data_IF_232336551470
#
_entry.id   IF_232336551470
#
_cell.length_a   1.000
_cell.length_b   1.000
_cell.length_c   1.000
_cell.angle_alpha   90.00
_cell.angle_beta   90.00
_cell.angle_gamma   90.00
#
_symmetry.space_group_name_H-M   'P 1'
#
loop_
_entity.id
_entity.type
_entity.pdbx_description
1 polymer ?
#
# COMPACT_ATOMS: atom_id res chain seq x y z
N UNK A 1 2.43 21.87 -15.91
CA UNK A 1 1.76 23.29 -15.01
C UNK A 1 1.43 22.16 -13.44
N UNK A 2 2.17 23.81 -12.69
CA UNK A 2 1.79 22.99 -11.42
C UNK A 2 0.31 23.01 -10.75
N UNK A 3 0.33 22.10 -9.94
CA UNK A 3 -1.35 21.96 -9.66
C UNK A 3 -0.95 22.52 -8.02
N UNK A 4 -1.84 24.14 -7.54
CA UNK A 4 -2.12 24.91 -6.75
C UNK A 4 -3.14 23.89 -6.16
N UNK A 5 -2.98 23.30 -4.83
CA UNK A 5 -3.38 22.77 -3.87
C UNK A 5 -3.96 24.25 -2.91
N UNK A 6 -5.33 23.94 -3.01
CA UNK A 6 -6.02 25.14 -2.00
C UNK A 6 -6.30 24.59 -0.38
N UNK A 7 -5.53 24.94 0.66
CA UNK A 7 -5.96 23.98 1.92
C UNK A 7 -7.32 24.64 2.48
N UNK A 8 -8.06 23.76 2.54
CA UNK A 8 -9.07 23.51 4.25
C UNK A 8 -8.55 22.57 4.74
N UNK A 9 -7.95 22.98 5.97
CA UNK A 9 -7.26 22.52 6.64
C UNK A 9 -8.06 21.48 7.92
N UNK A 10 -8.46 20.04 7.64
CA UNK A 10 -9.52 19.38 8.32
C UNK A 10 -8.81 18.77 9.16
N UNK A 11 -8.73 18.53 10.32
CA UNK A 11 -8.05 18.16 11.34
C UNK A 11 -8.57 16.26 11.36
N UNK A 12 -7.63 15.53 11.96
CA UNK A 12 -7.36 14.02 11.47
C UNK A 12 -8.88 13.68 12.77
N UNK A 13 -9.64 13.02 12.02
CA UNK A 13 -11.22 12.55 13.43
C UNK A 13 -10.37 11.92 14.45
N UNK A 14 -11.12 12.10 15.65
CA UNK A 14 -9.96 11.90 16.96
C UNK A 14 -10.52 10.31 17.09
N UNK A 15 -11.47 9.99 16.36
CA UNK A 15 -11.51 8.50 16.42
C UNK A 15 -11.12 7.50 15.32
N UNK A 16 -10.35 8.13 14.35
CA UNK A 16 -9.34 7.85 13.83
C UNK A 16 -8.13 7.66 14.30
N UNK A 17 -7.95 8.07 14.51
CA UNK A 17 -6.30 8.53 15.90
C UNK A 17 -6.47 7.82 16.97
N UNK A 18 -7.64 7.79 17.77
CA UNK A 18 -7.56 6.72 18.72
C UNK A 18 -7.53 5.18 18.55
N UNK A 19 -8.34 4.58 17.60
CA UNK A 19 -8.27 3.54 16.71
C UNK A 19 -6.48 3.30 16.21
N UNK A 20 -5.51 4.18 15.53
CA UNK A 20 -4.67 4.14 15.37
C UNK A 20 -3.76 3.80 16.59
N UNK A 21 -4.15 4.38 17.31
CA UNK A 21 -3.12 4.36 18.81
C UNK A 21 -3.67 3.26 19.52
N UNK A 22 -4.70 2.35 19.43
CA UNK A 22 -4.96 1.10 19.87
C UNK A 22 -4.09 0.14 18.90
N UNK A 23 -4.22 0.15 17.72
CA UNK A 23 -3.58 -0.70 16.92
C UNK A 23 -2.01 -0.77 17.03
N UNK A 24 -1.24 0.22 17.36
CA UNK A 24 0.03 0.21 17.68
C UNK A 24 0.57 -0.14 18.62
N UNK A 25 -0.54 -0.01 19.87
CA UNK A 25 -0.43 -0.44 21.02
C UNK A 25 0.10 -2.33 20.78
N UNK A 26 -0.38 -2.64 19.76
CA UNK A 26 -0.38 -3.91 19.30
C UNK A 26 0.76 -4.91 18.89
N UNK A 27 1.47 -3.75 18.55
CA UNK A 27 3.29 -3.64 18.23
C UNK A 27 3.90 -4.56 18.70
N UNK A 28 4.25 -4.49 19.84
CA UNK A 28 4.87 -4.92 21.15
C UNK A 28 6.61 -4.33 20.68
N UNK A 29 6.50 -3.25 20.54
CA UNK A 29 7.92 -2.38 19.88
C UNK A 29 7.27 -1.30 19.80
N UNK A 30 8.50 0.11 20.36
CA UNK A 30 8.06 1.59 20.11
C UNK A 30 8.08 1.87 18.69
N UNK A 31 6.72 2.41 18.48
CA UNK A 31 6.51 3.14 17.06
C UNK A 31 6.42 4.59 17.09
N UNK A 32 6.89 5.39 16.87
CA UNK A 32 6.81 6.66 16.58
C UNK A 32 5.80 7.48 15.58
N UNK A 33 5.49 8.25 16.18
CA UNK A 33 4.28 9.12 15.18
C UNK A 33 4.93 10.67 14.82
N UNK A 34 4.91 10.13 13.26
CA UNK A 34 5.61 11.96 13.10
C UNK A 34 4.68 12.30 11.98
N UNK A 35 4.74 13.71 11.60
CA UNK A 35 4.00 14.55 10.54
C UNK A 35 5.31 15.50 9.77
N UNK A 36 4.95 15.49 8.36
CA UNK A 36 5.89 16.47 7.60
C UNK A 36 4.98 17.24 6.52
N UNK A 37 5.25 18.35 5.99
CA UNK A 37 4.93 19.25 5.14
C UNK A 37 5.65 18.80 3.87
N UNK A 38 4.86 18.41 2.63
CA UNK A 38 5.37 18.02 1.55
C UNK A 38 4.45 18.87 0.55
N UNK A 39 5.01 20.52 0.04
CA UNK A 39 4.66 21.35 -0.40
C UNK A 39 3.10 21.73 0.04
N UNK A 40 3.08 21.91 1.43
CA UNK A 40 2.19 22.43 1.76
C UNK A 40 1.13 21.10 2.60
N UNK A 41 1.36 19.93 2.15
CA UNK A 41 -0.01 19.00 2.64
C UNK A 41 0.95 18.13 3.54
N UNK A 42 0.27 18.08 4.96
CA UNK A 42 0.28 17.65 5.84
C UNK A 42 0.68 15.90 5.73
N UNK A 43 1.80 15.18 6.18
CA UNK A 43 1.65 13.79 5.61
C UNK A 43 2.25 13.26 7.09
N UNK A 44 1.44 12.44 7.51
CA UNK A 44 1.38 11.57 8.85
C UNK A 44 2.58 10.36 8.30
N UNK A 45 3.58 9.90 9.22
CA UNK A 45 4.25 8.71 9.22
C UNK A 45 4.28 7.90 10.59
N UNK A 46 5.16 6.74 10.65
CA UNK A 46 5.51 5.86 11.42
C UNK A 46 6.81 5.68 11.56
N UNK A 47 7.31 5.48 12.52
CA UNK A 47 8.61 5.31 12.42
C UNK A 47 8.52 4.20 13.60
N UNK A 48 9.83 3.19 13.52
CA UNK A 48 10.40 2.24 14.28
C UNK A 48 11.54 1.68 13.51
N UNK A 49 12.25 0.96 15.01
CA UNK A 49 13.57 0.47 14.61
C UNK A 49 15.33 1.04 14.24
N UNK A 50 15.66 0.65 14.39
CA UNK A 50 17.31 1.45 14.07
C UNK A 50 17.93 0.78 13.50
N UNK A 51 19.04 1.52 12.22
CA UNK A 51 19.95 0.46 11.44
C UNK A 51 20.40 1.49 10.22
N UNK A 52 21.59 1.23 9.66
CA UNK A 52 21.94 2.13 8.14
C UNK A 52 20.77 1.75 7.42
N UNK A 53 20.06 0.73 7.33
CA UNK A 53 19.54 0.39 5.95
C UNK A 53 17.86 0.79 6.40
N UNK A 54 16.93 1.56 5.52
CA UNK A 54 15.74 2.02 5.46
C UNK A 54 14.69 1.12 5.12
N UNK A 55 13.89 0.63 5.35
CA UNK A 55 12.52 0.56 4.63
C UNK A 55 11.48 1.57 4.46
N UNK A 56 10.77 1.81 3.89
CA UNK A 56 9.80 2.58 3.32
C UNK A 56 8.82 1.47 2.98
N UNK A 57 7.71 1.84 3.54
CA UNK A 57 6.24 1.08 3.71
C UNK A 57 5.04 2.21 3.05
N UNK A 58 4.66 1.61 2.17
CA UNK A 58 3.51 2.71 1.25
C UNK A 58 2.00 1.36 1.03
N UNK A 59 1.23 1.67 1.80
CA UNK A 59 -0.26 0.68 1.82
C UNK A 59 -1.00 0.98 0.93
N UNK A 60 -2.16 -0.03 0.62
CA UNK A 60 -2.81 0.39 -0.85
C UNK A 60 -4.09 1.32 -0.24
N UNK A 61 -4.96 1.62 -1.25
CA UNK A 61 -6.02 1.81 -1.36
C UNK A 61 -7.36 1.32 -0.18
N UNK A 62 -7.56 3.12 0.52
CA UNK A 62 -8.43 2.64 1.91
C UNK A 62 -7.59 1.83 2.62
N UNK A 63 -6.14 2.17 3.22
CA UNK A 63 -5.43 1.77 3.69
C UNK A 63 -4.56 3.15 4.49
N UNK A 64 -3.79 2.80 5.46
CA UNK A 64 -2.86 3.82 6.24
C UNK A 64 -2.07 3.17 6.83
N UNK A 65 -0.30 4.14 7.01
CA UNK A 65 0.64 3.54 7.94
C UNK A 65 0.60 2.30 8.84
N UNK A 66 -0.65 2.54 9.99
CA UNK A 66 -0.71 1.56 10.96
C UNK A 66 -1.30 0.27 10.65
N UNK A 67 -1.73 0.03 8.92
CA UNK A 67 -2.04 -1.11 8.87
C UNK A 67 -0.79 -2.57 8.52
N UNK A 68 0.22 -1.94 8.68
CA UNK A 68 1.44 -2.47 8.60
C UNK A 68 2.01 -3.03 10.16
N UNK A 69 1.16 -2.69 10.99
CA UNK A 69 1.47 -2.87 12.46
C UNK A 69 1.96 -4.58 12.71
N UNK A 70 1.18 -5.20 12.15
CA UNK A 70 1.59 -6.44 12.59
C UNK A 70 2.53 -7.15 12.57
N UNK A 71 3.61 -6.89 11.23
CA UNK A 71 4.61 -6.73 10.73
C UNK A 71 5.79 -6.18 11.07
N UNK A 72 5.66 -4.70 11.73
CA UNK A 72 6.52 -3.81 12.10
C UNK A 72 7.98 -4.15 12.72
N UNK A 73 7.42 -5.50 13.80
CA UNK A 73 8.19 -5.44 14.79
C UNK A 73 9.49 -6.54 14.26
N UNK A 74 8.91 -7.55 13.46
CA UNK A 74 9.79 -8.97 12.66
C UNK A 74 10.85 -7.57 11.78
N UNK A 75 10.19 -6.34 11.15
CA UNK A 75 10.79 -5.85 10.09
C UNK A 75 11.48 -4.59 10.24
N UNK A 76 11.55 -4.49 11.78
CA UNK A 76 12.36 -3.21 12.67
C UNK A 76 14.10 -4.08 12.91
N UNK A 77 14.19 -5.14 13.51
CA UNK A 77 15.10 -6.04 13.58
C UNK A 77 16.80 -5.35 12.54
N UNK A 78 17.18 -4.84 13.03
CA UNK A 78 18.46 -4.57 12.59
C UNK A 78 18.66 -3.17 11.65
N UNK A 79 17.16 -2.54 11.37
CA UNK A 79 16.85 -1.45 10.16
C UNK A 79 16.33 -0.27 10.58
N UNK A 80 15.74 0.64 10.23
CA UNK A 80 15.26 1.88 10.31
C UNK A 80 13.30 1.42 9.28
N UNK A 81 12.61 1.24 9.94
CA UNK A 81 11.28 1.24 9.22
C UNK A 81 10.64 2.72 9.41
N UNK A 82 10.06 2.87 8.00
CA UNK A 82 8.77 3.89 7.56
C UNK A 82 7.67 3.45 7.81
N UNK A 83 6.72 4.10 8.11
CA UNK A 83 5.09 3.61 7.19
C UNK A 83 4.62 4.63 6.95
N UNK A 84 4.21 5.18 5.47
CA UNK A 84 4.05 6.41 5.34
C UNK A 84 2.32 6.41 4.96
N UNK A 85 1.49 7.79 5.36
CA UNK A 85 -0.03 7.76 4.42
C UNK A 85 0.17 8.43 3.41
N UNK A 86 0.08 8.15 2.13
CA UNK A 86 -0.07 8.78 1.05
C UNK A 86 -0.95 9.82 1.40
N UNK A 87 -0.65 10.89 1.01
CA UNK A 87 -2.07 12.33 0.53
C UNK A 87 -3.23 11.72 0.34
N UNK A 88 -4.62 12.13 1.09
CA UNK A 88 -5.95 11.13 0.77
C UNK A 88 -5.79 10.35 1.60
N UNK A 89 -4.90 10.00 2.79
CA UNK A 89 -5.80 8.49 3.10
C UNK A 89 -4.52 8.67 4.84
N UNK A 90 -5.21 7.91 5.23
CA UNK A 90 -4.86 7.58 7.20
C UNK A 90 -5.07 9.18 7.71
N UNK A 91 -4.32 9.27 8.58
CA UNK A 91 -4.15 10.58 8.61
C UNK A 91 -3.25 11.67 8.03
N UNK A 92 -3.38 11.27 7.04
CA UNK A 92 -2.52 12.37 6.14
C UNK A 92 -3.34 13.85 5.78
N UNK A 93 -3.38 14.58 5.44
CA UNK A 93 -4.25 15.30 5.13
C UNK A 93 -4.56 15.09 3.82
N UNK A 94 -5.89 15.33 3.42
CA UNK A 94 -6.78 15.07 2.34
C UNK A 94 -6.85 16.15 1.39
N UNK A 95 -6.27 16.85 -0.14
CA UNK A 95 -5.86 18.00 -0.71
C UNK A 95 -7.08 17.43 -1.29
N UNK A 96 -7.52 18.40 -2.04
CA UNK A 96 -8.46 18.19 -3.47
C UNK A 96 -7.65 17.27 -4.72
N UNK A 97 -8.34 16.37 -5.27
CA UNK A 97 -7.69 16.17 -6.69
C UNK A 97 -8.51 16.41 -7.62
N UNK A 98 -7.41 17.31 -8.45
CA UNK A 98 -8.15 17.83 -9.50
C UNK A 98 -7.86 17.02 -10.86
N UNK A 99 -6.96 16.03 -11.17
CA UNK A 99 -6.34 15.45 -11.73
C UNK A 99 -7.71 14.92 -12.58
N UNK A 100 -7.86 14.55 -14.35
CA UNK A 100 -8.95 14.48 -15.17
C UNK A 100 -8.33 12.66 -15.63
N UNK A 101 -7.06 11.96 -15.33
CA UNK A 101 -6.60 11.27 -15.93
C UNK A 101 -5.99 10.28 -14.60
N UNK A 102 -5.94 8.89 -15.08
CA UNK A 102 -5.24 7.80 -14.24
C UNK A 102 -3.67 7.92 -14.02
N UNK A 103 -2.98 8.85 -14.91
CA UNK A 103 -1.60 9.39 -15.20
C UNK A 103 -1.53 10.34 -13.87
N UNK A 104 -2.56 10.91 -13.69
CA UNK A 104 -2.32 11.95 -12.63
C UNK A 104 -2.96 11.80 -11.51
N UNK A 105 -3.27 10.41 -11.45
CA UNK A 105 -3.93 10.42 -10.27
C UNK A 105 -2.25 9.20 -9.44
N UNK A 106 -1.95 9.05 -10.29
CA UNK A 106 -0.20 8.00 -10.24
C UNK A 106 0.56 9.03 -9.88
N UNK A 107 0.54 9.99 -10.89
CA UNK A 107 1.56 11.34 -10.33
C UNK A 107 1.43 11.65 -9.07
N UNK A 108 0.71 11.85 -8.37
CA UNK A 108 0.29 12.60 -7.51
C UNK A 108 0.73 12.30 -6.12
N UNK A 109 0.29 10.41 -6.06
CA UNK A 109 1.01 9.32 -5.35
C UNK A 109 2.50 9.51 -5.27
N UNK A 110 3.01 8.97 -6.63
CA UNK A 110 4.44 8.70 -7.31
C UNK A 110 5.08 10.34 -6.09
N UNK A 111 4.76 11.29 -6.74
CA UNK A 111 5.47 13.10 -6.45
C UNK A 111 5.69 12.59 -4.90
N UNK A 112 4.12 12.86 -4.15
CA UNK A 112 4.42 12.99 -2.74
C UNK A 112 5.49 11.82 -2.22
N UNK A 113 5.63 10.34 -2.63
CA UNK A 113 6.46 9.36 -2.43
C UNK A 113 8.05 9.96 -2.22
N UNK A 114 8.25 10.43 -3.32
CA UNK A 114 9.22 11.24 -3.78
C UNK A 114 10.16 12.14 -3.30
N UNK A 115 9.00 13.32 -3.29
CA UNK A 115 8.82 14.14 -1.92
C UNK A 115 9.09 13.88 -0.79
N UNK A 116 8.55 12.59 -0.01
CA UNK A 116 8.45 12.38 1.35
C UNK A 116 10.03 11.44 1.48
N UNK A 117 10.87 10.90 0.26
CA UNK A 117 12.19 10.58 0.34
C UNK A 117 13.10 11.25 0.73
N UNK A 118 13.05 13.05 0.04
CA UNK A 118 14.24 14.23 -0.18
C UNK A 118 13.92 14.89 0.92
N UNK A 119 12.78 15.11 1.47
CA UNK A 119 12.41 15.55 2.79
C UNK A 119 13.02 14.59 3.88
N UNK A 120 13.16 13.48 3.81
CA UNK A 120 14.10 12.52 5.05
C UNK A 120 14.90 12.46 4.85
N UNK A 121 15.92 13.08 3.55
CA UNK A 121 16.78 12.74 3.70
C UNK A 121 17.53 11.81 3.04
N UNK A 122 16.35 10.24 2.73
CA UNK A 122 16.68 9.44 1.97
C UNK A 122 17.34 8.93 0.48
N UNK A 123 18.65 9.14 0.78
CA UNK A 123 19.20 9.46 -0.92
C UNK A 123 18.93 7.44 -1.70
N UNK A 124 19.15 6.86 -0.82
CA UNK A 124 18.72 5.45 -1.52
C UNK A 124 17.91 4.71 -0.26
N UNK A 125 16.85 3.73 -0.58
CA UNK A 125 16.24 3.13 0.11
C UNK A 125 15.78 1.87 -0.37
N UNK A 126 15.34 0.51 0.97
CA UNK A 126 14.40 0.16 0.19
C UNK A 126 13.00 0.34 0.06
N UNK A 127 12.07 0.04 -0.98
CA UNK A 127 10.61 0.23 -1.04
C UNK A 127 9.96 -0.89 -0.77
N UNK A 128 8.51 -1.06 -0.21
CA UNK A 128 7.77 -2.42 0.01
C UNK A 128 6.55 -1.61 -0.29
N UNK A 129 5.68 -1.76 -1.30
CA UNK A 129 4.57 -1.00 -1.49
C UNK A 129 3.02 -2.60 -1.76
N UNK A 130 2.06 -1.95 -1.14
CA UNK A 130 0.99 -2.62 -0.89
C UNK A 130 -0.10 -2.26 -2.05
N UNK A 131 -0.84 -3.08 -2.97
CA UNK A 131 -1.76 -2.88 -3.95
C UNK A 131 -1.28 -1.22 -4.92
N UNK A 132 -2.45 -0.18 -4.35
CA UNK A 132 -2.16 1.01 -5.05
C UNK A 132 -0.77 1.59 -4.17
N UNK A 133 -0.08 1.42 -3.04
CA UNK A 133 1.15 1.47 -2.71
C UNK A 133 2.40 1.27 -3.51
N UNK A 134 1.87 -0.48 -4.19
CA UNK A 134 3.23 -1.20 -4.85
C UNK A 134 3.07 -0.46 -6.35
N UNK A 135 2.02 -0.20 -6.86
CA UNK A 135 2.06 0.80 -8.11
C UNK A 135 2.80 1.88 -7.86
N UNK A 136 2.78 2.76 -6.71
CA UNK A 136 3.25 4.02 -6.66
C UNK A 136 4.98 3.96 -6.31
N UNK A 137 5.34 2.80 -5.87
CA UNK A 137 6.66 2.28 -5.51
C UNK A 137 7.07 2.10 -6.77
N UNK A 138 6.28 0.92 -7.61
CA UNK A 138 7.13 0.98 -8.69
C UNK A 138 7.08 2.13 -10.01
N UNK A 139 6.30 2.84 -9.85
CA UNK A 139 6.43 4.41 -10.29
C UNK A 139 7.78 5.22 -10.08
N UNK A 140 7.72 5.26 -8.79
CA UNK A 140 9.17 5.92 -8.32
C UNK A 140 10.22 5.10 -8.70
N UNK A 141 10.39 3.76 -8.59
CA UNK A 141 11.51 2.59 -8.96
C UNK A 141 11.93 2.93 -10.63
N UNK A 142 10.80 2.98 -11.59
CA UNK A 142 11.16 3.35 -12.96
C UNK A 142 11.42 4.49 -13.11
N UNK A 143 11.16 5.59 -12.74
CA UNK A 143 11.71 7.39 -12.48
C UNK A 143 12.97 7.74 -12.31
N UNK A 144 13.17 7.08 -11.08
CA UNK A 144 14.16 7.35 -10.07
C UNK A 144 14.65 5.87 -9.73
N UNK A 145 15.44 4.92 -10.47
CA UNK A 145 16.09 3.96 -10.05
C UNK A 145 17.70 3.93 -9.15
N UNK A 146 18.13 4.77 -8.97
CA UNK A 146 19.37 5.31 -8.38
C UNK A 146 18.41 5.65 -6.58
N UNK A 147 16.90 6.12 -6.65
CA UNK A 147 16.73 5.31 -5.23
C UNK A 147 16.10 4.92 -4.66
N UNK A 148 16.54 3.70 -5.11
CA UNK A 148 15.45 2.54 -4.93
C UNK A 148 16.32 1.41 -4.79
N UNK A 149 17.35 0.65 -3.56
CA UNK A 149 17.88 -0.44 -3.66
C UNK A 149 17.69 -1.42 -3.67
N UNK A 150 16.17 -1.84 -3.19
CA UNK A 150 15.64 -3.29 -3.55
C UNK A 150 14.27 -2.37 -3.53
N UNK A 151 13.28 -3.38 -4.36
CA UNK A 151 11.85 -2.86 -4.18
C UNK A 151 10.92 -4.40 -4.05
N UNK A 152 9.80 -4.11 -3.17
CA UNK A 152 9.51 -5.56 -2.67
C UNK A 152 7.51 -5.01 -3.28
N UNK A 153 6.82 -5.27 -4.06
CA UNK A 153 5.42 -5.50 -4.52
C UNK A 153 4.78 -6.34 -4.16
N UNK A 154 3.88 -5.84 -3.13
CA UNK A 154 3.39 -6.93 -2.22
C UNK A 154 1.34 -6.59 -2.97
N UNK A 155 1.23 -7.54 -3.74
CA UNK A 155 -0.13 -7.94 -4.51
C UNK A 155 -0.57 -6.12 -5.18
N UNK A 156 0.47 -5.95 -5.90
CA UNK A 156 0.61 -4.70 -6.42
C UNK A 156 -0.22 -4.29 -8.14
N UNK A 157 -0.56 -3.08 -7.58
CA UNK A 157 -1.47 -2.40 -8.74
C UNK A 157 0.09 -2.57 -9.71
N UNK A 158 -0.02 -2.23 -11.37
CA UNK A 158 0.81 -1.58 -11.91
C UNK A 158 1.24 -2.18 -12.72
N UNK A 159 1.09 -3.79 -12.76
CA UNK A 159 1.70 -4.99 -13.29
C UNK A 159 0.45 -5.25 -14.49
N UNK A 160 -0.24 -4.48 -14.75
CA UNK A 160 -1.77 -5.63 -15.61
C UNK A 160 -2.41 -6.30 -15.07
N UNK A 161 -2.85 -7.38 -15.62
CA UNK A 161 -4.05 -8.32 -15.66
C UNK A 161 -5.53 -7.01 -15.25
N UNK A 162 -6.17 -8.17 -15.34
CA UNK A 162 -8.05 -7.84 -14.95
C UNK A 162 -8.31 -8.66 -13.54
N UNK A 163 -8.84 -7.52 -12.83
CA UNK A 163 -9.46 -7.95 -11.55
C UNK A 163 -10.90 -8.72 -11.95
N UNK A 164 -10.82 -10.07 -10.88
CA UNK A 164 -11.62 -10.82 -11.34
C UNK A 164 -13.18 -9.88 -11.65
N UNK A 165 -14.07 -10.88 -12.36
CA UNK A 165 -15.01 -10.48 -12.63
C UNK A 165 -16.40 -9.81 -11.41
N UNK A 166 -16.79 -10.23 -10.61
CA UNK A 166 -16.93 -9.97 -9.42
C UNK A 166 -16.75 -8.57 -8.73
N UNK A 167 -15.02 -8.26 -8.78
CA UNK A 167 -14.25 -6.95 -8.50
C UNK A 167 -14.73 -5.94 -9.42
N UNK A 168 -14.62 -6.04 -10.46
CA UNK A 168 -15.35 -5.42 -12.04
C UNK A 168 -16.66 -5.15 -11.91
N UNK A 169 -17.41 -5.70 -11.17
CA UNK A 169 -18.70 -5.37 -10.69
C UNK A 169 -18.88 -4.54 -9.63
N UNK A 170 -18.04 -5.25 -8.32
CA UNK A 170 -17.65 -4.02 -7.27
C UNK A 170 -17.47 -2.48 -7.63
N UNK A 171 -16.71 -2.41 -8.44
CA UNK A 171 -16.03 -1.14 -9.13
C UNK A 171 -17.02 -0.69 -10.01
N UNK A 172 -17.62 -0.99 -10.53
CA UNK A 172 -19.24 -1.04 -11.38
C UNK A 172 -20.11 0.19 -10.73
N UNK A 173 -20.70 -0.88 -9.71
CA UNK A 173 -21.89 -0.81 -8.94
C UNK A 173 -21.21 0.62 -7.96
N UNK A 174 -20.03 0.73 -7.01
CA UNK A 174 -20.12 1.12 -5.95
C UNK A 174 -21.03 1.19 -4.59
N UNK A 175 -21.35 -0.39 -3.98
CA UNK A 175 -21.78 -0.07 -2.81
C UNK A 175 -21.54 0.87 -2.05
N UNK A 176 -20.49 1.33 -1.75
CA UNK A 176 -19.95 1.91 -0.77
C UNK A 176 -20.68 3.30 -0.80
N UNK A 177 -21.36 3.60 -1.94
CA UNK A 177 -21.82 4.78 -1.64
C UNK A 177 -22.60 5.12 -1.42
N UNK A 178 -23.72 3.55 -1.77
CA UNK A 178 -25.32 3.69 -1.16
C UNK A 178 -25.55 3.07 0.58
N UNK A 179 -24.43 2.76 0.67
CA UNK A 179 -24.05 2.31 1.69
C UNK A 179 -22.85 1.71 2.43
N UNK A 180 -21.75 2.12 3.40
CA UNK A 180 -20.73 2.13 3.71
C UNK A 180 -20.56 0.46 4.55
N UNK A 181 -21.68 -0.07 5.48
CA UNK A 181 -21.67 -1.68 5.62
C UNK A 181 -21.63 -2.34 4.32
N UNK A 182 -22.47 -1.91 3.20
CA UNK A 182 -22.09 -3.22 2.40
C UNK A 182 -20.69 -3.24 1.08
N UNK A 183 -20.48 -1.90 1.27
CA UNK A 183 -18.57 -2.25 0.68
C UNK A 183 -17.81 -2.61 1.55
N UNK A 184 -18.11 -2.59 2.93
CA UNK A 184 -16.94 -2.82 4.04
C UNK A 184 -17.41 -4.49 4.10
N UNK A 185 -18.56 -4.69 3.62
CA UNK A 185 -18.75 -6.19 4.15
C UNK A 185 -18.32 -7.22 2.18
N UNK A 186 -18.55 -6.52 1.49
CA UNK A 186 -18.26 -6.67 0.02
C UNK A 186 -16.43 -7.01 -0.15
N UNK A 187 -15.75 -5.97 0.71
CA UNK A 187 -14.51 -5.69 0.71
C UNK A 187 -13.81 -7.18 1.46
N UNK A 188 -14.17 -6.97 2.63
CA UNK A 188 -14.17 -8.00 3.68
C UNK A 188 -14.19 -9.44 3.20
N UNK A 189 -15.27 -9.69 2.29
CA UNK A 189 -15.57 -11.14 1.29
C UNK A 189 -14.64 -10.89 0.37
N UNK A 190 -14.22 -10.24 -0.66
CA UNK A 190 -13.23 -10.02 -1.39
C UNK A 190 -11.45 -10.34 -0.98
N UNK A 191 -11.64 -9.64 0.66
CA UNK A 191 -10.09 -10.04 0.96
C UNK A 191 -9.68 -11.34 1.62
N UNK A 192 -10.92 -11.93 2.14
CA UNK A 192 -11.02 -13.06 3.25
C UNK A 192 -11.61 -14.58 3.13
N UNK A 193 -11.23 -15.02 1.77
CA UNK A 193 -11.93 -15.76 1.48
C UNK A 193 -10.97 -17.14 1.82
N UNK A 194 -11.69 -18.56 2.54
CA UNK A 194 -11.03 -19.32 3.26
C UNK A 194 -9.85 -19.14 3.72
N UNK A 195 -9.99 -19.64 5.17
CA UNK A 195 -8.71 -19.91 6.40
C UNK A 195 -7.93 -19.31 6.67
N UNK A 196 -7.37 -18.43 6.15
CA UNK A 196 -6.95 -17.33 6.66
C UNK A 196 -8.03 -16.69 7.83
N UNK A 197 -6.82 -16.03 9.02
CA UNK A 197 -7.49 -15.63 10.28
C UNK A 197 -8.49 -14.79 9.57
N UNK A 198 -9.63 -14.51 9.52
CA UNK A 198 -10.84 -13.79 8.95
C UNK A 198 -10.37 -12.42 9.74
N UNK A 199 -9.90 -11.18 9.13
CA UNK A 199 -9.82 -10.06 9.21
C UNK A 199 -11.30 -9.17 10.54
N UNK A 200 -12.19 -10.43 10.09
CA UNK A 200 -13.82 -10.32 10.80
C UNK A 200 -13.32 -10.31 12.17
N UNK A 201 -12.71 -10.98 12.56
CA UNK A 201 -12.40 -10.98 14.37
C UNK A 201 -12.21 -9.83 14.95
N UNK A 202 -13.48 -8.83 15.72
CA UNK A 202 -13.27 -7.57 16.55
C UNK A 202 -11.50 -7.40 17.32
N UNK A 203 -11.11 -6.56 16.53
CA UNK A 203 -9.74 -6.21 17.50
C UNK A 203 -9.43 -5.03 16.72
N UNK A 204 -7.94 -4.49 17.70
CA UNK A 204 -7.58 -3.28 16.98
C UNK A 204 -7.67 -2.97 15.47
N UNK A 205 -6.69 -3.99 14.99
CA UNK A 205 -7.10 -3.98 13.57
C UNK A 205 -8.38 -3.49 12.45
N UNK A 206 -9.25 -4.55 12.78
CA UNK A 206 -10.23 -4.25 12.49
C UNK A 206 -11.23 -3.22 12.50
N UNK A 207 -11.14 -2.57 13.52
CA UNK A 207 -11.98 -1.11 14.43
C UNK A 207 -11.06 -0.53 13.49
N UNK A 208 -9.57 -0.27 13.24
CA UNK A 208 -8.95 0.77 12.73
C UNK A 208 -9.31 0.64 11.07
N UNK A 209 -9.20 -0.40 10.81
CA UNK A 209 -9.44 -0.49 8.97
C UNK A 209 -10.95 -0.04 9.03
N UNK A 210 -12.04 -0.49 9.86
CA UNK A 210 -13.24 0.59 9.80
C UNK A 210 -12.99 2.02 9.53
N UNK A 211 -12.38 2.59 10.95
CA UNK A 211 -12.26 3.70 11.10
C UNK A 211 -11.62 4.71 9.57
N UNK A 212 -10.51 3.99 9.15
CA UNK A 212 -9.78 4.55 8.39
C UNK A 212 -10.82 4.56 6.57
N UNK A 213 -11.93 3.19 6.84
CA UNK A 213 -12.68 3.22 5.53
C UNK A 213 -14.14 4.14 5.54
N UNK A 214 -14.36 4.12 6.76
CA UNK A 214 -15.40 5.40 7.36
C UNK A 214 -15.33 6.63 6.65
N UNK A 215 -13.61 7.21 6.82
CA UNK A 215 -13.22 8.24 6.72
C UNK A 215 -12.95 8.49 4.84
N UNK A 216 -12.61 7.74 4.27
CA UNK A 216 -12.40 7.07 3.08
C UNK A 216 -13.90 7.41 2.10
N UNK A 217 -14.50 7.22 2.44
CA UNK A 217 -16.02 7.12 1.93
C UNK A 217 -16.85 8.75 2.17
N UNK A 218 -16.26 9.10 3.21
CA UNK A 218 -16.69 10.60 3.46
C UNK A 218 -15.61 11.66 2.91
N UNK A 219 -14.80 11.33 1.82
CA UNK A 219 -13.47 12.42 1.72
C UNK A 219 -13.14 11.74 -0.18
N UNK A 220 -13.40 12.49 -0.97
CA UNK A 220 -13.49 12.74 -2.02
C UNK A 220 -12.05 12.35 -2.84
N UNK A 221 -10.70 13.26 -2.23
CA UNK A 221 -9.43 13.45 -3.02
C UNK A 221 -8.90 12.16 -3.08
N UNK A 222 -8.77 11.02 -2.45
CA UNK A 222 -8.00 9.37 -2.29
C UNK A 222 -9.02 8.64 -3.56
N UNK A 223 -10.37 8.92 -2.85
CA UNK A 223 -11.11 8.00 -3.73
C UNK A 223 -11.41 8.39 -5.13
N UNK A 224 -11.66 9.72 -5.27
CA UNK A 224 -11.54 10.26 -6.76
C UNK A 224 -10.50 10.03 -7.55
N UNK A 225 -9.13 9.92 -6.77
CA UNK A 225 -7.86 9.97 -7.75
C UNK A 225 -8.07 8.38 -8.05
N UNK A 226 -8.36 7.69 -6.72
CA UNK A 226 -8.33 6.04 -7.50
C UNK A 226 -9.27 5.51 -8.04
N UNK A 227 -10.55 6.08 -8.31
CA UNK A 227 -11.82 6.01 -9.32
C UNK A 227 -11.24 6.53 -10.86
N UNK A 228 -10.17 7.06 -11.13
CA UNK A 228 -9.40 7.74 -12.50
C UNK A 228 -8.44 6.56 -12.63
N UNK A 229 -7.68 5.45 -11.91
CA UNK A 229 -6.69 4.99 -11.94
C UNK A 229 -7.75 3.50 -12.43
N UNK A 230 -8.67 2.66 -11.83
CA UNK A 230 -9.57 1.77 -11.73
C UNK A 230 -11.31 2.55 -12.30
N UNK A 231 -11.23 2.21 -12.72
CA UNK A 231 -13.01 1.97 -13.33
C UNK A 231 -13.41 1.23 -14.19
N UNK A 232 -14.41 1.30 -14.51
CA UNK A 232 -15.63 0.43 -15.19
C UNK A 232 -14.54 -0.14 -16.58
N UNK A 233 -13.36 0.02 -17.21
CA UNK A 233 -12.98 -0.72 -17.77
C UNK A 233 -11.98 -1.93 -17.73
N UNK A 234 -11.91 -1.81 -16.35
CA UNK A 234 -10.13 -1.84 -15.49
C UNK A 234 -9.16 -1.33 -15.00
N UNK A 235 -7.99 -2.01 -15.40
CA UNK A 235 -6.77 -0.79 -14.93
C UNK A 235 -6.63 0.02 -15.73
N UNK A 236 -6.50 1.18 -15.70
CA UNK A 236 -6.37 1.90 -16.99
C UNK A 236 -4.95 2.47 -16.91
N UNK A 237 -3.97 2.01 -16.04
CA UNK A 237 -2.29 2.60 -16.10
C UNK A 237 -1.58 0.99 -15.54
N UNK A 238 -0.72 0.58 -16.56
CA UNK A 238 0.25 -0.49 -16.17
C UNK A 238 1.68 -0.22 -16.93
N UNK A 239 2.49 -0.95 -15.99
CA UNK A 239 4.35 -0.58 -16.42
C UNK A 239 4.75 -1.72 -17.27
N UNK A 240 3.81 -2.50 -17.47
CA UNK A 240 4.43 -3.82 -18.26
C UNK A 240 5.27 -3.80 -19.13
N UNK A 241 5.11 -2.72 -19.94
CA UNK A 241 6.17 -2.68 -21.20
C UNK A 241 7.40 -1.70 -20.56
N UNK A 242 7.64 -1.31 -19.37
CA UNK A 242 8.69 -1.06 -18.57
C UNK A 242 9.20 -1.76 -17.52
N UNK A 243 8.75 -3.00 -17.29
CA UNK A 243 9.44 -3.70 -16.17
C UNK A 243 10.26 -4.50 -17.25
N UNK A 244 11.24 -4.28 -17.56
CA UNK A 244 12.23 -4.46 -17.84
C UNK A 244 13.50 -3.80 -17.94
N UNK A 245 12.92 -2.39 -17.27
CA UNK A 245 13.75 -1.54 -17.29
C UNK A 245 14.16 -1.42 -15.44
N UNK A 246 13.97 -2.30 -15.06
CA UNK A 246 13.90 -2.54 -13.32
C UNK A 246 15.52 -3.11 -12.83
N UNK A 247 16.04 -2.68 -12.84
CA UNK A 247 17.40 -3.24 -12.22
C UNK A 247 17.72 -3.30 -11.02
N UNK A 248 17.40 -2.51 -10.09
CA UNK A 248 17.47 -3.38 -8.37
C UNK A 248 16.66 -4.85 -8.10
N UNK A 249 17.33 -5.28 -7.60
CA UNK A 249 16.11 -6.65 -6.53
C UNK A 249 15.47 -6.02 -6.81
N UNK A 250 14.04 -6.99 -7.23
CA UNK A 250 12.67 -7.32 -6.70
C UNK A 250 12.13 -8.28 -6.33
N UNK A 251 11.27 -8.08 -5.30
CA UNK A 251 10.45 -9.44 -4.81
C UNK A 251 8.81 -9.08 -4.84
N UNK A 252 8.56 -9.69 -5.58
CA UNK A 252 6.89 -10.04 -5.47
C UNK A 252 6.06 -10.94 -4.74
N UNK A 253 5.49 -10.82 -3.64
CA UNK A 253 4.74 -11.05 -2.61
C UNK A 253 3.07 -11.04 -2.96
N UNK A 254 2.57 -11.93 -3.20
CA UNK A 254 1.28 -12.31 -3.46
C UNK A 254 0.39 -13.48 -2.70
N UNK A 255 -0.68 -12.79 -2.53
CA UNK A 255 -1.83 -14.27 -2.19
C UNK A 255 -2.33 -14.83 -3.69
N UNK A 256 -2.05 -16.05 -3.39
CA UNK A 256 -2.26 -16.79 -4.51
C UNK A 256 -3.75 -16.88 -4.68
N UNK A 257 -4.44 -16.59 -3.87
CA UNK A 257 -6.47 -16.08 -4.43
C UNK A 257 -6.72 -14.72 -4.41
N UNK A 258 -5.72 -13.90 -4.69
CA UNK A 258 -5.88 -12.42 -4.80
C UNK A 258 -7.09 -12.30 -6.04
N UNK A 259 -8.25 -11.51 -5.93
CA UNK A 259 -9.41 -11.38 -6.70
C UNK A 259 -9.28 -9.95 -7.06
N UNK A 260 -8.45 -9.14 -6.84
CA UNK A 260 -7.72 -8.09 -7.23
C UNK A 260 -7.15 -7.58 -8.34
N UNK A 261 -6.05 -8.49 -7.90
CA UNK A 261 -4.95 -8.81 -8.74
C UNK A 261 -4.83 -10.29 -9.03
N UNK A 262 -4.94 -11.01 -9.59
CA UNK A 262 -4.71 -12.40 -9.96
C UNK A 262 -3.21 -13.02 -9.96
N UNK A 263 -2.98 -14.04 -9.25
CA UNK A 263 -1.59 -14.31 -9.22
C UNK A 263 -1.09 -14.41 -10.38
N UNK A 264 -1.71 -14.90 -11.37
CA UNK A 264 -1.44 -15.15 -12.86
C UNK A 264 -0.68 -13.76 -13.09
N UNK A 265 -0.76 -12.25 -12.27
CA UNK A 265 -0.37 -11.35 -12.94
C UNK A 265 0.95 -10.94 -12.36
N UNK A 266 1.38 -11.63 -11.37
CA UNK A 266 2.55 -11.90 -10.54
C UNK A 266 3.34 -12.62 -11.29
N UNK A 267 2.59 -13.29 -11.94
CA UNK A 267 3.76 -14.81 -12.47
C UNK A 267 3.66 -14.13 -13.87
N UNK A 268 3.41 -13.00 -14.60
CA UNK A 268 3.71 -12.60 -16.03
C UNK A 268 5.19 -11.59 -15.70
N UNK A 269 4.21 -10.96 -14.99
CA UNK A 269 5.49 -9.79 -14.06
C UNK A 269 6.55 -10.42 -13.90
N UNK A 270 6.87 -11.84 -13.32
CA UNK A 270 8.41 -12.17 -12.67
C UNK A 270 9.17 -12.90 -14.11
N UNK A 271 8.32 -12.62 -15.15
CA UNK A 271 9.19 -13.03 -16.25
C UNK A 271 9.35 -11.64 -16.95
N UNK A 272 9.06 -10.64 -16.92
CA UNK A 272 9.43 -9.41 -17.17
C UNK A 272 10.43 -8.76 -16.33
N UNK A 273 10.64 -9.13 -15.25
CA UNK A 273 11.81 -8.33 -14.44
C UNK A 273 12.97 -9.25 -14.30
N UNK A 274 14.06 -8.78 -14.83
CA UNK A 274 15.50 -9.15 -15.09
C UNK A 274 15.50 -9.92 -13.42
N UNK A 275 15.24 -9.06 -12.31
CA UNK A 275 15.98 -9.72 -10.59
C UNK A 275 15.09 -10.00 -10.23
N UNK A 276 13.75 -10.66 -10.79
CA UNK A 276 12.42 -10.25 -10.48
C UNK A 276 12.15 -12.12 -9.54
N UNK A 277 12.08 -11.67 -8.09
CA UNK A 277 11.66 -13.13 -7.55
C UNK A 277 10.16 -13.00 -7.40
N UNK A 278 9.33 -14.14 -7.23
CA UNK A 278 8.26 -14.03 -6.36
C UNK A 278 7.55 -15.27 -5.58
N UNK A 279 7.07 -14.76 -4.75
CA UNK A 279 6.99 -15.82 -3.30
C UNK A 279 5.23 -15.88 -3.30
N UNK A 280 4.92 -17.02 -3.34
CA UNK A 280 2.74 -16.80 -2.86
C UNK A 280 2.71 -17.53 -1.96
N UNK A 281 1.88 -16.69 -1.33
CA UNK A 281 1.71 -17.02 0.06
C UNK A 281 0.31 -17.83 -0.33
N UNK A 282 0.24 -19.18 0.09
CA UNK A 282 -0.87 -20.19 -0.20
C UNK A 282 -2.34 -19.81 0.85
N UNK A 283 -3.22 -20.20 0.06
CA UNK A 283 -5.09 -19.73 0.95
C UNK A 283 -5.04 -18.33 1.10
N UNK A 284 -4.26 -17.28 0.28
CA UNK A 284 -3.52 -15.89 0.76
C UNK A 284 -4.90 -14.86 0.08
N UNK A 285 -5.79 -14.13 0.30
CA UNK A 285 -5.82 -13.35 -0.32
C UNK A 285 -4.94 -11.82 -0.64
N UNK A 286 -6.01 -10.66 -1.15
CA UNK A 286 -5.27 -9.37 -1.52
C UNK A 286 -4.14 -8.60 -0.67
N UNK A 287 -4.16 -9.36 0.80
CA UNK A 287 -3.26 -8.63 1.69
C UNK A 287 -2.48 -9.66 2.66
N UNK A 288 -1.14 -10.18 2.39
CA UNK A 288 -0.58 -11.82 2.88
C UNK A 288 0.06 -10.92 3.88
N UNK A 289 0.29 -9.65 4.25
CA UNK A 289 0.97 -8.63 5.81
C UNK A 289 0.20 -9.13 6.19
N UNK A 290 -1.44 -9.13 6.57
CA UNK A 290 -2.41 -8.30 7.37
C UNK A 290 -3.04 -10.33 7.41
N UNK A 291 -3.50 -10.89 6.46
CA UNK A 291 -3.37 -12.44 6.83
C UNK A 291 -2.82 -13.51 6.98
N UNK A 292 -1.50 -13.42 6.64
CA UNK A 292 -0.21 -13.98 7.45
C UNK A 292 0.85 -13.64 8.08
N UNK A 293 0.93 -12.69 8.97
CA UNK A 293 1.62 -11.38 9.27
C UNK A 293 3.08 -12.36 9.47
N UNK A 294 3.15 -13.33 10.35
CA UNK A 294 4.60 -13.95 10.92
C UNK A 294 5.35 -14.43 9.56
N UNK A 295 4.49 -15.14 8.47
CA UNK A 295 5.26 -15.90 7.13
C UNK A 295 5.71 -14.31 6.47
N UNK A 296 4.80 -13.51 6.44
CA UNK A 296 4.90 -12.29 5.88
C UNK A 296 6.42 -11.77 6.15
N UNK A 297 6.42 -11.33 7.40
CA UNK A 297 7.50 -10.87 7.96
C UNK A 297 8.72 -11.38 7.93
N UNK A 298 8.44 -12.72 8.24
CA UNK A 298 9.82 -13.31 8.19
C UNK A 298 10.49 -13.37 6.94
N UNK A 299 9.46 -13.45 5.57
CA UNK A 299 10.34 -14.01 4.36
C UNK A 299 10.73 -12.50 3.63
N UNK A 300 9.85 -11.16 3.88
CA UNK A 300 10.29 -9.76 3.40
C UNK A 300 11.58 -9.29 4.34
N UNK A 301 11.92 -10.08 5.76
CA UNK A 301 13.44 -9.68 6.28
C UNK A 301 14.38 -10.53 5.83
N UNK A 302 14.11 -11.49 5.64
CA UNK A 302 15.19 -13.22 4.78
C UNK A 302 15.43 -12.10 3.73
N UNK A 303 14.61 -12.13 2.79
CA UNK A 303 14.98 -11.32 1.48
C UNK A 303 15.95 -10.26 1.35
N UNK A 304 15.36 -9.13 2.52
CA UNK A 304 16.26 -7.75 2.51
C UNK A 304 17.50 -8.15 3.25
N UNK A 305 17.87 -8.79 3.80
CA UNK A 305 19.10 -9.56 4.84
C UNK A 305 19.70 -10.57 3.83
N UNK A 306 19.54 -10.49 2.12
CA UNK A 306 19.97 -11.48 1.36
C UNK A 306 20.00 -12.47 1.21
N UNK A 307 18.93 -13.30 2.01
CA UNK A 307 18.69 -14.47 2.19
C UNK A 307 17.96 -15.06 0.91
N UNK A 308 17.98 -16.34 0.36
CA UNK A 308 17.23 -16.98 -0.82
C UNK A 308 15.73 -17.44 0.54
N UNK A 309 14.88 -16.65 -0.33
CA UNK A 309 13.43 -17.15 -0.23
C UNK A 309 12.81 -17.72 -0.51
N UNK A 310 11.86 -19.10 -0.21
CA UNK A 310 11.13 -20.01 -0.92
C UNK A 310 9.85 -19.55 -2.22
N UNK A 311 9.68 -19.96 -2.77
CA UNK A 311 8.81 -19.69 -4.08
C UNK A 311 7.24 -19.67 -3.62
N UNK A 312 6.67 -20.31 -2.18
CA UNK A 312 5.83 -20.87 -1.69
C UNK A 312 5.84 -20.25 -0.50
N UNK A 313 5.01 -20.31 0.73
CA UNK A 313 4.65 -20.45 2.01
C UNK A 313 3.39 -20.46 2.16
#
# INVERSE_FOLDING_TARGET
MSVTLTTEHEEASPALVAAEEALLATAGIPIERHETRLNGVRIHYLTCGEGEETLVLVHGRGGAAALFTPILGALAAGRRVIALDLPGWGLSEKPPFTGHTASDAVNVWRDALRGFLDDQQLTQTDLAGHSMGGLTALAVALEAPERVRRLALIDSGGLGGEPSFDMRLYFRLKPERLNPRLGQRFFTWAHSRDDAQPISKRGPLSDFMYAVESQTAVIPSGGLAFDKWINLGGVHLDFRSRLRELEMPVLLLWGDRDRLFPYSTALQAARHIPTGRLVAFTHCGHSPHQERPADFARTLAAWLDGYRVPSRV
#
